data_IF_722250121585
#
_entry.id   IF_722250121585
#
_cell.length_a   1.000
_cell.length_b   1.000
_cell.length_c   1.000
_cell.angle_alpha   90.00
_cell.angle_beta   90.00
_cell.angle_gamma   90.00
#
_symmetry.space_group_name_H-M   'P 1'
#
loop_
_entity.id
_entity.type
_entity.pdbx_description
1 polymer ?
#
# COMPACT_ATOMS: atom_id res chain seq x y z
N UNK A 1 -19.04 -34.13 11.53
CA UNK A 1 -20.14 -34.08 11.62
C UNK A 1 -20.25 -33.86 12.92
N UNK A 2 -20.12 -34.54 13.89
CA UNK A 2 -19.86 -33.68 15.18
C UNK A 2 -19.37 -32.53 15.29
N UNK A 3 -18.14 -32.23 14.78
CA UNK A 3 -17.64 -30.58 15.23
C UNK A 3 -18.31 -29.63 14.16
N UNK A 4 -19.71 -29.67 13.58
CA UNK A 4 -20.14 -28.73 12.65
C UNK A 4 -21.51 -28.68 14.31
N UNK A 5 -21.85 -29.71 14.60
CA UNK A 5 -22.85 -29.75 15.59
C UNK A 5 -22.53 -29.40 16.90
N UNK A 6 -21.29 -29.68 17.27
CA UNK A 6 -20.53 -28.95 18.58
C UNK A 6 -19.64 -28.07 18.89
N UNK A 7 -19.92 -26.82 20.15
CA UNK A 7 -19.27 -25.85 20.02
C UNK A 7 -17.98 -26.26 20.82
N UNK A 8 -18.93 -26.85 22.35
CA UNK A 8 -17.93 -27.32 23.11
C UNK A 8 -17.44 -28.99 22.93
N UNK A 9 -16.54 -29.27 23.43
CA UNK A 9 -15.72 -30.60 23.65
C UNK A 9 -15.11 -30.83 25.29
N UNK A 10 -15.37 -31.29 25.93
CA UNK A 10 -14.96 -31.94 27.00
C UNK A 10 -14.08 -33.64 27.08
N UNK A 11 -12.86 -33.22 27.77
CA UNK A 11 -12.26 -34.37 28.17
C UNK A 11 -11.65 -35.30 26.75
N UNK A 12 -11.38 -34.09 26.12
CA UNK A 12 -10.53 -34.89 24.21
C UNK A 12 -9.18 -35.04 24.45
N UNK A 13 -8.80 -36.00 23.99
CA UNK A 13 -7.44 -36.63 23.88
C UNK A 13 -6.33 -36.00 23.07
N UNK A 14 -5.33 -35.92 22.95
CA UNK A 14 -4.69 -35.27 21.94
C UNK A 14 -4.79 -35.72 20.64
N UNK A 15 -5.24 -36.92 20.18
CA UNK A 15 -5.70 -36.77 18.85
C UNK A 15 -7.09 -36.23 18.52
N UNK A 16 -7.82 -36.18 19.31
CA UNK A 16 -9.13 -35.83 19.07
C UNK A 16 -9.05 -34.24 19.10
N UNK A 17 -7.95 -33.72 19.82
CA UNK A 17 -7.83 -32.33 19.14
C UNK A 17 -7.63 -31.94 18.29
N UNK A 18 -6.32 -32.71 17.57
CA UNK A 18 -5.96 -32.88 16.40
C UNK A 18 -6.81 -33.14 15.32
N UNK A 19 -7.78 -34.05 15.37
CA UNK A 19 -9.42 -34.19 14.63
C UNK A 19 -10.05 -33.25 14.11
N UNK A 20 -10.49 -32.39 15.38
CA UNK A 20 -10.94 -30.80 15.46
C UNK A 20 -10.39 -30.09 14.64
N UNK A 21 -9.32 -29.34 14.57
CA UNK A 21 -8.65 -28.58 14.57
C UNK A 21 -8.66 -28.80 12.51
N UNK A 22 -7.95 -30.22 12.19
CA UNK A 22 -8.28 -30.99 10.98
C UNK A 22 -9.45 -30.56 10.00
N UNK A 23 -10.60 -31.01 11.06
CA UNK A 23 -11.66 -31.05 10.60
C UNK A 23 -12.14 -29.86 10.18
N UNK A 24 -12.15 -28.50 10.92
CA UNK A 24 -12.57 -27.03 10.84
C UNK A 24 -11.49 -26.29 9.57
N UNK A 25 -10.11 -26.88 9.37
CA UNK A 25 -9.74 -26.32 8.13
C UNK A 25 -10.11 -27.01 6.84
N UNK A 26 -10.60 -28.45 6.75
CA UNK A 26 -10.99 -29.13 5.78
C UNK A 26 -12.44 -28.65 5.64
N UNK A 27 -13.12 -27.66 5.90
CA UNK A 27 -14.32 -26.79 6.24
C UNK A 27 -13.66 -25.74 5.98
N UNK A 28 -12.73 -25.24 5.14
CA UNK A 28 -12.38 -23.75 4.86
C UNK A 28 -12.13 -23.05 6.20
N UNK A 29 -11.97 -23.12 7.56
CA UNK A 29 -11.64 -22.04 8.54
C UNK A 29 -10.22 -22.26 8.64
N UNK A 30 -9.69 -21.22 8.77
CA UNK A 30 -8.34 -20.52 9.52
C UNK A 30 -8.43 -20.47 10.97
N UNK A 31 -7.92 -21.77 11.35
CA UNK A 31 -7.73 -22.47 12.81
C UNK A 31 -6.85 -21.48 13.56
N UNK A 32 -7.17 -20.67 15.17
CA UNK A 32 -6.33 -20.30 15.61
C UNK A 32 -6.62 -21.70 16.83
N UNK A 33 -5.62 -22.34 17.31
CA UNK A 33 -5.25 -23.07 18.33
C UNK A 33 -4.48 -22.74 19.72
N UNK A 34 -5.35 -22.71 21.04
CA UNK A 34 -4.33 -22.40 21.99
C UNK A 34 -3.97 -23.52 23.06
N UNK A 35 -2.73 -23.90 23.71
CA UNK A 35 -2.91 -24.76 24.40
C UNK A 35 -1.20 -24.16 25.46
N UNK A 36 -1.51 -25.14 26.96
CA UNK A 36 -0.56 -24.90 27.34
C UNK A 36 0.06 -26.08 27.86
N UNK A 37 0.16 -27.59 27.26
CA UNK A 37 0.46 -28.45 27.84
C UNK A 37 0.76 -29.53 26.61
N UNK A 38 2.01 -30.44 26.67
CA UNK A 38 2.38 -31.24 25.75
C UNK A 38 1.64 -31.90 25.01
N UNK A 39 0.47 -32.68 25.84
CA UNK A 39 -0.71 -32.87 24.82
C UNK A 39 -1.37 -32.06 23.80
N UNK A 40 -1.02 -30.72 24.01
CA UNK A 40 -1.53 -29.82 22.87
C UNK A 40 -0.69 -29.65 21.92
N UNK A 41 0.86 -29.77 21.91
CA UNK A 41 1.66 -29.97 20.89
C UNK A 41 1.44 -30.03 19.28
N UNK A 42 1.06 -31.10 19.16
CA UNK A 42 0.21 -31.43 18.03
C UNK A 42 -0.90 -30.95 17.34
N UNK A 43 -1.66 -30.48 17.76
CA UNK A 43 -2.50 -29.34 17.43
C UNK A 43 -2.57 -28.26 17.12
N UNK A 44 -1.64 -27.39 18.31
CA UNK A 44 -0.70 -26.38 18.22
C UNK A 44 -0.06 -26.18 16.68
N UNK A 45 0.64 -27.27 16.27
CA UNK A 45 1.58 -27.00 15.25
C UNK A 45 0.62 -27.61 13.52
N UNK A 46 -0.59 -28.45 14.04
CA UNK A 46 -1.37 -28.38 12.89
C UNK A 46 -2.31 -27.00 12.57
N UNK A 47 -2.35 -26.44 13.31
CA UNK A 47 -3.43 -25.28 13.00
C UNK A 47 -2.65 -24.20 12.26
N UNK A 48 -3.84 -23.21 11.75
CA UNK A 48 -3.06 -22.15 11.10
C UNK A 48 -2.39 -21.35 12.16
N UNK A 49 -2.64 -21.07 12.88
CA UNK A 49 -1.80 -20.35 14.07
C UNK A 49 -1.68 -21.10 15.21
N UNK A 50 -0.83 -21.79 15.93
CA UNK A 50 -0.66 -22.44 17.30
C UNK A 50 -0.23 -21.21 18.27
N UNK A 51 -0.86 -21.03 19.16
CA UNK A 51 -0.64 -20.37 20.45
C UNK A 51 -0.22 -20.27 21.73
N UNK A 52 0.94 -20.18 22.24
CA UNK A 52 0.96 -21.00 23.39
C UNK A 52 1.08 -19.95 24.79
N UNK A 53 0.83 -20.81 25.93
CA UNK A 53 0.45 -20.24 27.24
C UNK A 53 2.38 -19.29 27.57
N UNK A 54 2.52 -18.68 28.03
CA UNK A 54 3.71 -18.07 28.11
C UNK A 54 4.21 -18.20 29.47
N UNK A 55 3.32 -17.99 30.54
CA UNK A 55 3.25 -18.45 32.09
C UNK A 55 3.33 -20.11 32.57
N UNK A 56 2.16 -20.26 32.28
CA UNK A 56 1.68 -21.93 32.26
C UNK A 56 1.96 -23.19 31.15
N UNK A 57 2.37 -22.14 30.04
CA UNK A 57 2.89 -23.12 29.03
C UNK A 57 3.99 -23.92 29.16
N UNK A 58 4.12 -25.14 28.80
CA UNK A 58 5.22 -25.84 29.10
C UNK A 58 6.35 -25.47 27.98
N UNK A 59 7.70 -25.85 28.01
CA UNK A 59 8.50 -25.64 26.79
C UNK A 59 8.02 -26.28 25.40
N UNK A 60 7.50 -27.36 25.09
CA UNK A 60 7.17 -28.72 24.11
C UNK A 60 5.74 -27.67 23.34
N UNK A 61 5.18 -26.52 24.11
CA UNK A 61 3.50 -26.01 23.82
C UNK A 61 4.37 -25.12 23.41
N UNK A 62 5.29 -24.28 23.60
CA UNK A 62 6.19 -22.90 23.16
C UNK A 62 6.76 -23.32 21.89
N UNK A 63 7.77 -24.20 21.53
CA UNK A 63 7.95 -24.71 20.78
C UNK A 63 7.15 -25.01 19.90
N UNK A 64 5.81 -25.69 19.77
CA UNK A 64 5.31 -25.87 18.72
C UNK A 64 4.15 -25.31 18.39
N UNK A 65 4.33 -23.40 18.78
CA UNK A 65 3.14 -22.57 18.84
C UNK A 65 4.15 -21.43 17.63
N UNK A 66 3.09 -20.98 16.88
CA UNK A 66 3.74 -19.67 16.19
C UNK A 66 3.88 -18.52 17.15
N UNK A 67 3.09 -18.58 18.03
CA UNK A 67 2.96 -17.43 19.23
C UNK A 67 2.86 -17.99 21.03
N UNK A 68 3.41 -17.27 21.70
CA UNK A 68 3.42 -17.16 23.04
C UNK A 68 2.90 -15.93 23.29
N UNK A 69 1.98 -16.15 24.27
CA UNK A 69 0.91 -15.18 25.37
C UNK A 69 1.99 -14.52 26.55
N UNK A 70 3.08 -13.61 26.61
CA UNK A 70 3.67 -13.91 27.49
C UNK A 70 2.81 -13.53 28.98
N UNK A 71 1.89 -12.95 29.32
CA UNK A 71 1.09 -12.65 29.77
C UNK A 71 -0.52 -13.77 30.42
N UNK A 72 -0.33 -14.61 29.99
CA UNK A 72 -1.64 -15.88 29.74
C UNK A 72 -2.84 -15.42 29.23
N UNK A 73 -3.29 -14.47 28.49
CA UNK A 73 -4.02 -13.60 28.73
C UNK A 73 -4.80 -13.66 27.15
N UNK A 74 -6.24 -14.44 27.36
CA UNK A 74 -7.08 -14.24 26.13
C UNK A 74 -6.87 -12.89 25.31
N UNK A 75 -6.86 -11.57 26.19
CA UNK A 75 -7.49 -10.60 25.63
C UNK A 75 -5.80 -10.05 24.40
N UNK A 76 -5.18 -10.40 24.81
CA UNK A 76 -3.72 -10.59 23.85
C UNK A 76 -4.24 -11.13 22.61
N UNK A 77 -4.81 -12.20 22.44
CA UNK A 77 -5.32 -12.94 21.14
C UNK A 77 -5.75 -11.74 20.44
N UNK A 78 -6.78 -11.26 21.24
CA UNK A 78 -7.56 -10.34 20.27
C UNK A 78 -6.72 -9.20 19.59
N UNK A 79 -6.08 -8.29 20.36
CA UNK A 79 -5.11 -7.75 20.37
C UNK A 79 -4.40 -7.98 19.35
N UNK A 80 -3.78 -9.19 19.26
CA UNK A 80 -3.02 -9.67 18.18
C UNK A 80 -3.35 -10.09 16.72
N UNK A 81 -4.96 -10.41 16.45
CA UNK A 81 -5.85 -10.71 15.44
C UNK A 81 -6.07 -8.53 14.49
N UNK A 82 -6.27 -7.91 16.16
CA UNK A 82 -6.19 -6.38 15.40
C UNK A 82 -4.98 -6.50 14.97
N UNK A 83 -3.94 -6.06 15.44
CA UNK A 83 -2.55 -6.28 14.65
C UNK A 83 -2.34 -6.64 13.52
N UNK A 84 -2.84 -7.83 13.23
CA UNK A 84 -2.21 -8.90 12.29
C UNK A 84 -3.24 -8.47 10.87
N UNK A 85 -4.79 -7.70 10.92
CA UNK A 85 -5.06 -7.08 10.42
C UNK A 85 -4.77 -5.55 10.01
N UNK A 86 -4.43 -5.11 10.78
CA UNK A 86 -3.61 -3.60 10.55
C UNK A 86 -2.56 -4.05 9.48
N UNK A 87 -1.56 -4.69 9.54
CA UNK A 87 -0.28 -5.37 9.26
C UNK A 87 -0.89 -5.38 7.63
N UNK A 88 -1.91 -6.54 7.41
CA UNK A 88 -2.38 -6.72 6.05
C UNK A 88 -2.88 -5.48 5.07
N UNK A 89 -3.75 -5.05 6.19
CA UNK A 89 -4.34 -3.52 5.57
C UNK A 89 -3.34 -2.69 4.75
N UNK A 90 -1.96 -2.54 5.83
CA UNK A 90 -0.72 -1.71 5.40
C UNK A 90 -0.56 -2.34 3.86
N UNK A 91 0.11 -3.44 3.96
CA UNK A 91 0.65 -4.75 2.68
C UNK A 91 0.03 -4.19 1.58
N UNK A 92 -1.40 -4.45 1.74
CA UNK A 92 -2.52 -3.64 0.74
C UNK A 92 -2.14 -2.30 0.40
N UNK A 93 -1.89 -1.18 1.10
CA UNK A 93 -2.14 -0.39 0.68
C UNK A 93 -0.54 0.02 -0.07
N UNK A 94 0.02 -0.16 0.63
CA UNK A 94 1.97 -0.61 -0.01
C UNK A 94 1.71 -0.69 -1.26
N UNK A 95 1.12 -2.35 -1.61
CA UNK A 95 1.22 -2.53 -2.84
C UNK A 95 0.27 -1.89 -3.74
N UNK A 96 -0.83 -1.62 -3.69
CA UNK A 96 -1.49 -0.32 -4.38
C UNK A 96 -0.72 0.74 -5.00
N UNK A 97 -0.22 1.40 -3.94
CA UNK A 97 0.53 2.77 -4.11
C UNK A 97 1.76 2.30 -4.97
N UNK A 98 2.49 1.10 -5.06
CA UNK A 98 3.64 0.73 -5.84
C UNK A 98 3.18 0.38 -6.75
N UNK A 99 2.14 -0.01 -7.22
CA UNK A 99 1.14 -0.85 -8.35
C UNK A 99 0.78 0.22 -9.16
N UNK A 100 0.21 1.32 -8.54
CA UNK A 100 -0.73 2.59 -9.44
C UNK A 100 0.71 3.85 -10.16
N UNK A 101 1.63 3.69 -9.29
CA UNK A 101 2.65 4.64 -9.37
C UNK A 101 3.78 3.79 -10.77
N UNK A 102 3.85 2.86 -10.69
CA UNK A 102 4.64 2.18 -11.62
C UNK A 102 3.64 1.94 -12.82
N UNK A 103 2.35 2.01 -12.66
CA UNK A 103 1.26 1.91 -13.65
C UNK A 103 1.26 3.35 -14.43
N UNK A 104 1.37 4.04 -14.04
CA UNK A 104 1.77 5.67 -14.25
C UNK A 104 2.82 5.25 -15.07
N UNK A 105 4.08 5.24 -14.95
CA UNK A 105 4.82 5.16 -15.39
C UNK A 105 5.23 4.91 -16.48
N UNK A 106 4.67 3.66 -16.32
CA UNK A 106 4.45 2.51 -17.60
C UNK A 106 3.52 3.27 -18.70
N UNK A 107 1.90 3.60 -18.73
CA UNK A 107 1.55 4.82 -19.26
C UNK A 107 2.33 5.66 -19.72
N UNK A 108 2.75 6.36 -18.97
CA UNK A 108 3.89 7.59 -19.59
C UNK A 108 5.11 6.97 -20.94
N UNK A 109 5.74 5.74 -20.30
CA UNK A 109 6.73 5.53 -21.23
C UNK A 109 6.16 4.80 -22.64
N UNK A 110 4.96 3.81 -22.60
CA UNK A 110 4.61 3.58 -23.33
C UNK A 110 4.05 4.65 -24.66
N UNK A 111 2.58 5.61 -23.60
CA UNK A 111 1.91 6.34 -24.77
C UNK A 111 2.73 7.56 -25.34
N UNK A 112 4.09 8.36 -24.63
CA UNK A 112 4.61 9.46 -25.42
C UNK A 112 5.25 8.56 -26.98
N UNK A 113 5.80 7.28 -26.89
CA UNK A 113 6.34 7.37 -28.79
C UNK A 113 4.91 7.15 -29.13
N UNK A 114 3.92 6.06 -29.11
CA UNK A 114 3.29 6.16 -29.60
C UNK A 114 2.10 7.61 -30.49
N UNK A 115 2.30 8.43 -29.37
CA UNK A 115 1.78 9.70 -30.13
C UNK A 115 3.02 10.80 -30.85
N UNK A 116 4.21 10.49 -31.30
CA UNK A 116 5.09 10.88 -31.51
C UNK A 116 5.85 11.13 -31.32
N UNK A 117 6.01 11.11 -29.67
CA UNK A 117 7.24 12.13 -29.14
C UNK A 117 8.55 11.36 -28.67
N UNK A 118 9.56 11.48 -28.20
CA UNK A 118 10.24 11.40 -28.02
C UNK A 118 9.90 10.89 -26.76
N UNK A 119 10.93 9.73 -26.07
CA UNK A 119 11.15 8.97 -24.56
C UNK A 119 10.82 10.53 -23.72
N UNK A 120 9.92 10.30 -22.48
CA UNK A 120 9.94 11.40 -21.71
C UNK A 120 10.85 11.57 -20.22
N UNK A 121 11.07 9.99 -19.91
CA UNK A 121 11.79 9.81 -18.83
C UNK A 121 13.03 9.32 -19.08
N UNK A 122 14.01 9.74 -18.64
CA UNK A 122 15.84 8.95 -18.80
C UNK A 122 15.46 8.14 -17.42
N UNK A 123 16.39 7.24 -18.18
CA UNK A 123 17.31 5.51 -16.85
C UNK A 123 17.12 6.37 -15.55
N UNK A 124 17.77 7.31 -15.46
CA UNK A 124 18.35 7.59 -13.93
C UNK A 124 17.14 8.55 -13.52
N UNK A 125 16.25 9.27 -13.60
CA UNK A 125 15.09 9.52 -13.74
C UNK A 125 14.11 8.51 -13.08
N UNK A 126 14.07 7.21 -14.07
CA UNK A 126 13.25 6.12 -13.74
C UNK A 126 13.56 5.72 -11.95
N UNK A 127 15.04 5.57 -12.29
CA UNK A 127 15.75 4.85 -11.12
C UNK A 127 15.27 5.63 -9.98
N UNK A 128 15.39 6.90 -9.72
CA UNK A 128 15.23 8.07 -9.22
C UNK A 128 13.83 7.63 -8.26
N UNK A 129 12.75 7.43 -9.39
CA UNK A 129 11.28 7.68 -8.65
C UNK A 129 11.24 6.00 -7.88
N UNK A 130 11.35 5.24 -8.59
CA UNK A 130 11.35 3.78 -7.73
C UNK A 130 12.27 3.71 -6.48
N UNK A 131 13.48 4.25 -6.32
CA UNK A 131 14.21 4.40 -5.43
C UNK A 131 13.77 5.22 -3.61
N UNK A 132 13.39 6.33 -4.59
CA UNK A 132 13.26 7.85 -3.73
C UNK A 132 12.05 8.36 -3.49
N UNK A 133 11.25 8.13 -4.74
CA UNK A 133 9.73 8.35 -4.88
C UNK A 133 9.12 7.80 -3.87
N UNK A 134 9.21 6.45 -5.03
CA UNK A 134 7.81 5.40 -4.49
C UNK A 134 8.63 4.52 -3.11
N UNK A 135 9.85 4.56 -2.82
CA UNK A 135 10.82 3.72 -1.95
C UNK A 135 10.29 4.17 -0.34
N UNK A 136 10.13 5.01 0.04
CA UNK A 136 10.12 6.30 1.35
C UNK A 136 8.62 6.09 1.69
N UNK A 137 7.67 6.39 1.22
CA UNK A 137 6.56 6.88 1.13
C UNK A 137 5.72 5.47 1.41
N UNK A 138 6.56 4.54 0.39
CA UNK A 138 5.89 2.86 0.93
C UNK A 138 5.76 2.49 2.06
N UNK A 139 7.39 2.44 2.04
CA UNK A 139 7.86 2.02 3.27
C UNK A 139 6.64 2.71 4.88
N UNK A 140 6.97 4.28 4.55
CA UNK A 140 5.41 4.86 5.53
C UNK A 140 4.50 4.17 5.92
N UNK A 141 3.83 4.12 4.61
CA UNK A 141 2.39 3.13 4.74
C UNK A 141 2.21 1.88 5.53
N UNK A 142 3.56 0.80 5.81
CA UNK A 142 3.94 -0.01 6.54
C UNK A 142 2.99 0.54 8.03
N UNK A 143 3.92 1.28 8.55
CA UNK A 143 3.45 2.11 9.57
C UNK A 143 2.15 2.63 10.20
N UNK A 144 1.24 3.14 9.24
CA UNK A 144 -0.33 3.45 8.91
C UNK A 144 -0.87 2.57 10.55
N UNK A 145 -1.66 3.82 11.15
CA UNK A 145 -2.57 3.06 12.07
C UNK A 145 -3.80 2.43 11.79
N UNK A 146 -4.19 1.74 12.42
CA UNK A 146 -5.42 0.82 12.83
C UNK A 146 -6.55 1.42 11.51
N UNK A 147 -7.18 0.96 10.54
CA UNK A 147 -8.42 1.76 10.48
C UNK A 147 -10.03 1.60 11.36
N UNK A 148 -10.52 2.22 11.30
CA UNK A 148 -11.72 1.70 12.61
C UNK A 148 -12.78 1.11 12.58
N UNK A 149 -12.90 0.60 11.33
CA UNK A 149 -13.50 -0.81 11.03
C UNK A 149 -13.11 -2.10 11.12
N UNK A 150 -11.04 -2.23 11.57
CA UNK A 150 -11.07 -3.20 10.77
C UNK A 150 -11.06 -4.68 11.83
N UNK A 151 -11.84 -4.14 12.86
CA UNK A 151 -11.83 -5.46 13.64
C UNK A 151 -13.68 -5.97 13.71
N UNK A 152 -14.70 -4.80 12.98
CA UNK A 152 -15.87 -5.26 12.87
C UNK A 152 -16.08 -5.85 11.16
N UNK A 153 -15.16 -5.48 10.19
CA UNK A 153 -14.93 -6.45 9.03
C UNK A 153 -14.85 -7.62 8.86
N UNK A 154 -15.61 -8.53 8.60
CA UNK A 154 -15.27 -10.27 8.55
C UNK A 154 -14.17 -10.27 7.71
N UNK A 155 -13.58 -11.55 7.88
CA UNK A 155 -12.18 -12.36 7.58
C UNK A 155 -12.13 -11.73 6.13
N UNK A 156 -10.85 -11.89 5.74
CA UNK A 156 -10.27 -11.74 4.60
C UNK A 156 -9.92 -13.27 4.04
N UNK A 157 -10.70 -13.70 2.95
CA UNK A 157 -10.58 -15.29 2.87
C UNK A 157 -9.39 -15.71 2.00
N UNK A 158 -8.77 -16.72 2.47
CA UNK A 158 -7.70 -16.80 2.12
C UNK A 158 -6.97 -17.15 0.82
N UNK A 159 -8.26 -16.94 -0.19
CA UNK A 159 -7.78 -17.24 -1.64
C UNK A 159 -8.41 -15.61 -2.52
N UNK A 160 -8.26 -14.63 -1.92
CA UNK A 160 -8.62 -13.85 -2.35
C UNK A 160 -7.63 -13.09 -3.03
N UNK A 161 -7.34 -12.51 -4.01
CA UNK A 161 -6.33 -11.72 -4.57
C UNK A 161 -5.95 -10.87 -4.19
N UNK A 162 -4.86 -10.00 -4.22
CA UNK A 162 -4.78 -8.78 -4.13
C UNK A 162 -4.84 -7.61 -4.58
N UNK A 163 -5.74 -8.17 -6.05
CA UNK A 163 -6.26 -7.05 -6.68
C UNK A 163 -7.94 -7.09 -6.52
N UNK A 164 -8.23 -7.79 -5.71
CA UNK A 164 -9.68 -7.41 -5.68
C UNK A 164 -10.43 -6.37 -4.91
N UNK A 165 -11.34 -6.13 -4.80
CA UNK A 165 -12.02 -5.24 -4.07
C UNK A 165 -11.90 -3.54 -4.67
N UNK A 166 -11.33 -3.83 -6.25
CA UNK A 166 -11.53 -2.73 -6.70
C UNK A 166 -10.35 -2.45 -7.06
N UNK A 167 -9.20 -3.16 -5.84
CA UNK A 167 -8.03 -2.79 -6.65
C UNK A 167 -6.97 -2.74 -7.89
N UNK A 168 -7.26 -3.53 -8.68
CA UNK A 168 -6.80 -3.96 -9.85
C UNK A 168 -7.34 -2.71 -11.29
N UNK A 169 -8.53 -2.09 -10.55
CA UNK A 169 -9.54 -0.94 -11.52
C UNK A 169 -8.87 0.27 -11.18
N UNK A 170 -8.36 0.69 -9.79
CA UNK A 170 -7.63 1.55 -9.21
C UNK A 170 -6.56 1.98 -9.47
N UNK A 171 -5.48 1.02 -10.06
CA UNK A 171 -4.40 0.59 -10.52
C UNK A 171 -4.04 1.52 -11.82
N UNK A 172 -4.92 0.58 -12.77
CA UNK A 172 -4.96 1.19 -14.49
C UNK A 172 -5.40 2.36 -14.37
N UNK A 173 -6.97 3.12 -13.45
CA UNK A 173 -7.36 4.11 -14.27
C UNK A 173 -6.64 5.52 -13.71
N UNK A 174 -6.31 5.22 -12.52
CA UNK A 174 -4.88 6.24 -11.41
C UNK A 174 -4.00 6.34 -12.32
N UNK A 175 -2.96 5.05 -12.59
CA UNK A 175 -2.06 5.02 -13.21
C UNK A 175 -2.08 6.05 -15.08
N UNK A 176 -3.35 5.46 -15.57
CA UNK A 176 -3.88 6.50 -16.69
C UNK A 176 -4.03 7.70 -16.50
N UNK A 177 -4.98 8.27 -15.32
CA UNK A 177 -5.00 9.47 -15.02
C UNK A 177 -3.55 10.37 -15.09
N UNK A 178 -3.15 9.60 -13.91
CA UNK A 178 -1.44 10.33 -13.75
C UNK A 178 -0.65 10.64 -15.33
N UNK A 179 -0.42 10.24 -16.23
CA UNK A 179 -0.05 9.73 -17.22
C UNK A 179 -0.78 10.81 -18.40
N UNK A 180 -2.03 11.00 -18.26
CA UNK A 180 -2.74 12.14 -19.19
C UNK A 180 -2.19 13.23 -18.70
N UNK A 181 -2.06 13.64 -17.54
CA UNK A 181 -1.95 14.78 -16.64
C UNK A 181 -0.13 15.11 -16.70
N UNK A 182 0.38 13.92 -17.49
CA UNK A 182 2.05 14.45 -17.73
C UNK A 182 1.92 14.54 -19.16
N UNK A 183 1.23 13.55 -19.76
CA UNK A 183 1.69 13.64 -21.00
C UNK A 183 0.79 15.05 -21.66
N UNK A 184 0.13 15.25 -21.83
CA UNK A 184 -1.11 16.46 -22.11
C UNK A 184 -0.64 18.05 -22.05
N UNK A 185 0.22 17.95 -20.92
CA UNK A 185 0.67 19.48 -21.20
C UNK A 185 2.13 19.66 -21.57
N UNK A 186 3.07 18.40 -21.50
CA UNK A 186 4.15 17.74 -21.56
C UNK A 186 4.62 17.92 -23.11
N UNK A 187 3.42 17.60 -24.09
CA UNK A 187 3.17 17.43 -25.19
C UNK A 187 3.16 18.73 -26.06
N UNK A 188 2.58 19.53 -25.15
CA UNK A 188 2.09 21.20 -25.30
C UNK A 188 3.69 21.49 -25.34
N UNK A 189 4.23 21.93 -24.68
CA UNK A 189 5.90 21.95 -24.10
C UNK A 189 6.52 21.65 -25.26
N UNK A 190 6.79 20.25 -25.92
CA UNK A 190 7.46 19.69 -26.48
C UNK A 190 7.10 19.99 -27.83
N UNK A 191 6.28 20.48 -28.33
CA UNK A 191 6.23 21.35 -29.30
C UNK A 191 6.16 23.01 -29.28
N UNK A 192 6.53 23.39 -28.67
CA UNK A 192 6.93 24.79 -28.52
C UNK A 192 8.15 24.84 -28.51
N UNK A 193 9.37 24.13 -27.60
CA UNK A 193 10.54 24.08 -27.80
C UNK A 193 11.52 23.38 -28.81
N UNK A 194 10.37 22.66 -29.73
CA UNK A 194 11.03 22.03 -30.64
C UNK A 194 11.00 23.16 -31.81
N UNK A 195 10.33 23.95 -32.02
CA UNK A 195 10.24 25.56 -32.82
C UNK A 195 11.33 25.89 -32.10
N UNK A 196 12.04 26.32 -30.94
CA UNK A 196 12.76 27.47 -29.97
C UNK A 196 13.99 26.34 -30.25
N UNK A 197 14.55 25.38 -30.53
CA UNK A 197 15.63 24.63 -30.97
C UNK A 197 16.68 24.82 -29.14
N UNK A 198 16.00 24.53 -28.41
CA UNK A 198 16.52 24.45 -26.67
C UNK A 198 17.13 22.94 -27.03
N UNK A 199 18.39 22.79 -26.21
CA UNK A 199 19.27 21.63 -25.92
C UNK A 199 18.82 20.47 -24.48
N UNK A 200 18.14 21.45 -23.83
CA UNK A 200 17.89 20.98 -22.34
C UNK A 200 16.57 20.76 -22.41
N UNK A 201 15.76 19.12 -22.18
CA UNK A 201 14.18 19.16 -22.46
C UNK A 201 13.77 19.33 -21.58
N UNK A 202 13.12 21.04 -21.25
CA UNK A 202 12.32 21.52 -20.11
C UNK A 202 11.25 20.82 -19.97
N UNK A 203 10.66 20.24 -21.18
CA UNK A 203 9.07 19.32 -21.04
C UNK A 203 9.71 18.07 -20.67
N UNK A 204 10.50 17.46 -20.34
CA UNK A 204 10.51 15.96 -19.92
C UNK A 204 11.08 16.35 -17.98
N UNK A 205 11.47 17.06 -18.06
CA UNK A 205 11.97 17.59 -16.20
C UNK A 205 10.27 18.00 -16.02
N UNK A 206 9.44 18.66 -17.00
CA UNK A 206 8.11 19.01 -16.35
C UNK A 206 7.58 17.67 -15.99
N UNK A 207 7.30 16.81 -17.13
CA UNK A 207 6.78 15.45 -16.90
C UNK A 207 7.15 14.46 -15.55
N UNK A 208 9.00 14.33 -15.30
CA UNK A 208 9.07 14.50 -14.10
C UNK A 208 8.56 14.91 -13.24
N UNK A 209 8.47 15.73 -12.71
CA UNK A 209 7.97 16.50 -11.63
C UNK A 209 6.87 16.41 -11.59
N UNK A 210 5.91 16.40 -12.34
CA UNK A 210 4.04 16.37 -12.26
C UNK A 210 4.02 15.06 -11.93
N UNK A 211 5.23 13.93 -12.34
CA UNK A 211 5.11 12.47 -12.25
C UNK A 211 4.73 11.97 -10.87
N UNK A 212 6.09 12.80 -9.82
CA UNK A 212 6.82 12.53 -8.59
C UNK A 212 5.50 13.35 -7.95
N UNK A 213 5.36 14.71 -8.29
CA UNK A 213 4.31 15.05 -7.79
C UNK A 213 2.82 14.44 -7.29
N UNK A 214 2.19 13.83 -8.41
CA UNK A 214 1.13 12.89 -8.40
C UNK A 214 1.05 11.83 -7.62
N UNK A 215 2.31 11.28 -7.72
CA UNK A 215 2.43 9.75 -6.79
C UNK A 215 2.60 10.48 -5.09
N UNK A 216 3.17 11.62 -4.73
CA UNK A 216 3.30 12.00 -3.73
C UNK A 216 1.88 12.35 -3.18
N UNK A 217 1.06 13.00 -3.83
CA UNK A 217 -0.74 13.47 -3.66
C UNK A 217 -1.11 12.42 -3.96
N UNK A 218 -1.12 10.72 -4.85
CA UNK A 218 -2.03 9.72 -4.84
C UNK A 218 -1.47 8.98 -2.90
N UNK A 219 -0.09 9.00 -2.56
CA UNK A 219 -0.17 8.31 -1.50
C UNK A 219 -0.24 9.17 -0.18
N UNK A 220 -1.00 9.89 -0.33
CA UNK A 220 -1.75 10.78 0.70
C UNK A 220 -3.33 10.36 0.39
N UNK A 221 -3.97 10.25 -0.40
CA UNK A 221 -5.21 9.71 -0.96
C UNK A 221 -5.59 8.07 -0.51
N UNK A 222 -4.40 7.60 -0.51
CA UNK A 222 -4.74 6.10 -0.47
C UNK A 222 -4.68 5.95 1.00
N UNK A 223 -4.15 6.96 1.89
CA UNK A 223 -3.91 5.94 3.62
C UNK A 223 -4.83 5.51 3.96
N UNK A 224 -6.08 5.76 3.72
CA UNK A 224 -7.32 4.50 4.00
C UNK A 224 -7.93 3.91 2.76
N UNK A 225 -8.66 2.77 2.89
CA UNK A 225 -9.64 2.34 2.11
C UNK A 225 -10.78 3.11 1.86
N UNK A 226 -11.01 3.56 3.05
CA UNK A 226 -12.51 4.08 2.96
C UNK A 226 -13.02 5.52 3.31
N UNK A 227 -12.00 5.84 4.43
CA UNK A 227 -12.37 7.37 4.93
C UNK A 227 -11.37 8.14 4.15
N UNK A 228 -11.88 9.73 4.30
CA UNK A 228 -11.38 10.62 3.51
C UNK A 228 -10.05 11.25 4.51
N UNK A 229 -8.77 11.50 3.65
CA UNK A 229 -8.04 12.50 4.11
C UNK A 229 -8.12 13.19 5.66
N UNK A 230 -9.36 13.93 5.37
CA UNK A 230 -9.31 14.77 5.98
C UNK A 230 -9.83 14.54 7.65
N UNK A 231 -10.72 13.06 7.46
CA UNK A 231 -11.31 12.35 8.82
C UNK A 231 -10.31 12.08 9.20
N UNK A 232 -9.13 10.99 8.64
CA UNK A 232 -8.00 10.28 9.39
C UNK A 232 -7.44 11.31 10.03
N UNK A 233 -7.04 12.75 9.39
CA UNK A 233 -6.00 13.21 9.81
C UNK A 233 -4.54 13.23 9.24
N UNK A 234 -4.10 14.33 8.42
CA UNK A 234 -2.70 14.32 7.79
C UNK A 234 -1.34 13.73 8.94
N UNK A 235 -2.04 13.88 10.00
CA UNK A 235 -0.52 13.60 11.29
C UNK A 235 -0.91 12.52 11.77
N UNK A 236 -1.70 11.77 11.53
CA UNK A 236 -1.88 10.56 12.35
C UNK A 236 -0.92 9.40 11.69
N UNK A 237 -0.37 9.43 10.88
CA UNK A 237 1.34 8.75 10.22
C UNK A 237 1.96 10.32 10.24
N UNK A 238 2.82 10.39 11.44
CA UNK A 238 4.19 11.06 10.77
C UNK A 238 5.18 10.61 10.06
N UNK A 239 5.66 9.56 10.02
CA UNK A 239 6.59 9.14 8.97
C UNK A 239 6.28 8.95 7.95
N UNK A 240 4.81 9.00 7.41
CA UNK A 240 4.58 9.26 6.01
C UNK A 240 4.28 10.72 5.89
N UNK A 241 4.19 11.77 6.24
CA UNK A 241 4.22 13.25 6.48
C UNK A 241 5.81 13.08 6.09
N UNK A 242 6.69 12.96 7.08
CA UNK A 242 7.93 13.46 6.75
C UNK A 242 8.48 12.55 5.01
N UNK A 243 8.09 11.21 5.02
CA UNK A 243 8.70 10.84 4.06
C UNK A 243 8.32 11.71 2.83
N UNK A 244 6.80 12.01 2.70
CA UNK A 244 6.12 12.97 1.53
C UNK A 244 6.99 14.37 1.61
N UNK A 245 7.44 14.86 2.64
CA UNK A 245 8.11 16.50 2.46
C UNK A 245 9.37 16.49 2.32
N UNK A 246 10.39 14.88 2.62
CA UNK A 246 11.41 15.13 2.27
C UNK A 246 11.69 14.44 0.93
N UNK A 247 10.28 13.74 0.15
CA UNK A 247 10.90 13.28 -1.47
C UNK A 247 10.08 14.69 -2.14
N UNK A 248 9.20 15.65 -1.69
CA UNK A 248 9.71 16.85 -2.34
C UNK A 248 10.91 17.63 -1.92
N UNK A 249 11.30 17.91 -0.69
CA UNK A 249 12.28 18.10 -1.00
C UNK A 249 13.70 17.82 -1.55
N UNK A 250 14.29 16.66 -1.51
CA UNK A 250 14.80 15.74 -2.37
C UNK A 250 14.78 16.49 -4.05
N UNK A 251 13.36 16.18 -4.26
CA UNK A 251 12.41 16.69 -5.97
C UNK A 251 13.70 18.13 -5.93
N UNK A 252 12.77 19.29 -5.01
CA UNK A 252 13.91 20.61 -5.32
C UNK A 252 14.97 20.61 -5.12
N UNK A 253 16.10 19.74 -4.53
CA UNK A 253 17.32 19.93 -4.72
C UNK A 253 17.81 19.48 -5.57
N UNK A 254 16.82 18.31 -6.53
CA UNK A 254 17.31 17.94 -7.65
C UNK A 254 17.35 18.66 -8.70
N UNK A 255 16.57 19.37 -8.61
CA UNK A 255 15.75 20.28 -10.04
C UNK A 255 16.55 21.89 -10.21
N UNK A 256 17.13 22.17 -8.77
CA UNK A 256 17.85 23.21 -8.75
C UNK A 256 19.25 23.30 -8.12
N UNK A 257 20.06 22.04 -8.27
CA UNK A 257 21.20 21.75 -8.43
C UNK A 257 22.26 21.78 -9.70
N UNK A 258 22.94 22.54 -9.82
CA UNK A 258 23.22 22.36 -11.62
C UNK A 258 24.19 20.78 -11.52
N UNK A 259 24.57 20.77 -10.90
CA UNK A 259 25.72 19.04 -10.78
C UNK A 259 24.40 18.11 -11.15
N UNK A 260 23.43 18.15 -10.14
CA UNK A 260 22.22 17.16 -10.55
C UNK A 260 21.56 17.81 -11.57
N UNK A 261 21.40 18.71 -12.00
CA UNK A 261 20.37 19.10 -13.01
C UNK A 261 21.44 17.74 -14.19
N UNK A 262 22.95 18.25 -14.09
CA UNK A 262 23.77 17.56 -15.29
C UNK A 262 23.68 16.03 -15.28
N UNK A 263 23.74 15.00 -14.25
CA UNK A 263 23.41 14.03 -13.95
C UNK A 263 22.41 13.15 -14.59
N UNK A 264 21.23 13.73 -14.37
CA UNK A 264 19.96 13.67 -14.17
C UNK A 264 18.98 13.77 -15.25
N UNK A 265 20.05 15.20 -16.64
CA UNK A 265 19.69 15.40 -18.07
C UNK A 265 17.96 16.63 -17.47
N UNK A 266 18.27 17.29 -16.17
CA UNK A 266 17.05 17.83 -16.14
C UNK A 266 17.46 19.51 -17.14
N UNK A 267 16.54 20.16 -16.46
CA UNK A 267 16.38 21.50 -17.46
C UNK A 267 15.51 22.39 -16.33
N UNK A 268 16.08 23.46 -15.29
CA UNK A 268 15.24 24.14 -14.61
C UNK A 268 13.54 24.54 -15.32
N UNK A 269 13.43 24.61 -14.13
CA UNK A 269 11.63 24.66 -14.34
C UNK A 269 11.59 26.49 -13.80
N UNK A 270 10.75 27.30 -14.27
CA UNK A 270 10.22 28.25 -13.98
C UNK A 270 9.38 28.40 -12.69
N UNK A 271 9.00 29.11 -11.80
CA UNK A 271 8.12 29.05 -10.98
C UNK A 271 6.60 28.71 -11.08
N UNK A 272 5.86 29.11 -12.48
CA UNK A 272 5.18 29.15 -13.42
C UNK A 272 4.99 27.67 -13.64
N UNK A 273 5.72 26.88 -13.95
CA UNK A 273 6.08 25.12 -14.16
C UNK A 273 5.88 24.55 -13.04
N UNK A 274 6.37 25.00 -11.83
CA UNK A 274 6.09 23.99 -10.51
C UNK A 274 4.58 24.41 -10.67
N UNK A 275 4.32 26.16 -10.38
CA UNK A 275 2.85 25.61 -9.78
C UNK A 275 1.88 25.01 -10.32
N UNK A 276 2.11 25.13 -11.77
CA UNK A 276 1.32 24.08 -12.80
C UNK A 276 1.59 22.76 -12.52
N UNK A 277 2.59 22.13 -12.02
CA UNK A 277 2.25 20.82 -11.67
C UNK A 277 2.07 20.71 -10.58
N UNK A 278 2.07 21.47 -9.58
CA UNK A 278 1.63 21.33 -8.53
C UNK A 278 -0.26 20.80 -8.47
N UNK A 279 -0.74 22.01 -9.01
CA UNK A 279 -1.92 22.34 -9.79
C UNK A 279 -2.41 20.82 -10.59
N UNK A 280 -2.23 20.60 -11.08
CA UNK A 280 -2.27 19.00 -11.83
C UNK A 280 -2.01 17.81 -10.86
N UNK A 281 -0.87 17.64 -10.25
CA UNK A 281 -0.63 16.74 -9.12
C UNK A 281 -1.55 16.52 -8.33
N UNK A 282 -2.56 17.77 -7.79
CA UNK A 282 -3.41 18.08 -6.64
C UNK A 282 -4.72 17.29 -7.75
N UNK A 283 -5.12 17.37 -9.05
CA UNK A 283 -6.03 16.47 -9.66
C UNK A 283 -6.20 14.89 -8.92
N UNK A 284 -4.90 14.36 -9.05
CA UNK A 284 -4.63 12.51 -8.41
C UNK A 284 -5.89 12.80 -7.12
N UNK A 285 -5.20 13.24 -6.26
CA UNK A 285 -5.53 13.49 -4.77
C UNK A 285 -7.28 13.54 -4.90
N UNK A 286 -7.85 14.71 -5.50
CA UNK A 286 -8.87 14.62 -5.10
C UNK A 286 -9.77 13.27 -6.30
N UNK A 287 -9.23 12.89 -7.40
CA UNK A 287 -10.11 12.51 -8.10
C UNK A 287 -10.05 10.86 -6.85
N UNK A 288 -8.78 10.20 -6.32
CA UNK A 288 -8.71 9.56 -5.39
C UNK A 288 -9.90 9.91 -3.81
N UNK A 289 -10.10 10.98 -3.73
CA UNK A 289 -11.17 11.20 -2.49
C UNK A 289 -12.21 11.73 -3.24
N UNK A 290 -12.53 11.65 -4.44
CA UNK A 290 -14.08 11.35 -5.34
C UNK A 290 -13.77 9.69 -5.38
N UNK A 291 -12.98 9.06 -5.38
CA UNK A 291 -13.56 7.47 -5.85
C UNK A 291 -14.45 6.86 -4.12
N UNK A 292 -13.45 7.48 -3.11
CA UNK A 292 -13.86 6.61 -2.43
C UNK A 292 -15.74 7.12 -1.47
N UNK A 293 -15.79 8.88 -1.97
CA UNK A 293 -16.48 9.04 -1.46
C UNK A 293 -18.12 8.40 -2.70
N UNK A 294 -17.65 8.17 -3.75
CA UNK A 294 -18.98 6.99 -4.46
C UNK A 294 -18.53 6.10 -3.67
N UNK A 295 -17.66 4.73 -3.96
CA UNK A 295 -17.50 3.96 -2.61
C UNK A 295 -18.75 3.88 -1.58
N UNK A 296 -18.28 4.73 -0.82
CA UNK A 296 -19.22 4.70 0.51
C UNK A 296 -20.60 5.43 0.19
N UNK A 297 -20.92 5.94 -0.91
CA UNK A 297 -22.22 6.08 -0.96
C UNK A 297 -22.70 4.95 -1.58
N UNK A 298 -21.88 3.43 -2.66
CA UNK A 298 -22.94 2.71 -2.70
C UNK A 298 -22.64 1.76 -1.49
N UNK A 299 -22.26 1.66 -1.13
CA UNK A 299 -21.65 0.54 0.32
C UNK A 299 -23.07 0.88 1.44
N UNK A 300 -23.38 2.32 1.43
CA UNK A 300 -23.91 2.99 2.25
C UNK A 300 -25.96 2.26 1.71
N UNK A 301 -26.13 1.45 0.73
CA UNK A 301 -27.08 1.24 0.26
C UNK A 301 -27.20 0.14 0.58
#
# INVERSE_FOLDING_TARGET
RIVHEASIFARVTPETKLEIVTALQDDGHVVAMTGDGVNDAPALKKANIGVAMGITGTDVSKEASDMVLLDDNFSTIVAAISEGRTIYDNIRKFFKYLMTTNSGELWVMITAPLIGMPLPLMPLQILWMNLVTDGLPALALGVEPPERNAMKRPPVRTNESIFANGTGTHIVWVGLLMAVLCLAPGWYLWRIEAVDGYSASRWQTFVFTVLTLSQMAHVLAIRSGTDSLFKVGLWSNPPLVWAVLATIALQFVLLYTPWLQHIFNLAPLAPSDIAIAIALSSVVFWAVEIEKWIKRSLDGR
#
